data_IF_630349082750
#
_entry.id   IF_630349082750
#
_cell.length_a   1.000
_cell.length_b   1.000
_cell.length_c   1.000
_cell.angle_alpha   90.00
_cell.angle_beta   90.00
_cell.angle_gamma   90.00
#
_symmetry.space_group_name_H-M   'P 1'
#
loop_
_entity.id
_entity.type
_entity.pdbx_description
1 polymer ?
#
# COMPACT_ATOMS: atom_id res chain seq x y z
N UNK A 1 -17.96 -29.62 20.41
CA UNK A 1 -17.48 -28.34 20.51
C UNK A 1 -16.61 -27.62 21.65
N UNK A 2 -15.85 -27.44 22.01
CA UNK A 2 -15.29 -27.42 23.24
C UNK A 2 -15.02 -25.56 23.34
N UNK A 3 -16.04 -25.38 23.97
CA UNK A 3 -15.87 -23.37 24.15
C UNK A 3 -14.98 -23.66 25.49
N UNK A 4 -13.91 -23.01 24.92
CA UNK A 4 -13.29 -22.49 26.12
C UNK A 4 -13.63 -21.25 26.93
N UNK A 5 -13.68 -21.37 28.24
CA UNK A 5 -14.54 -20.64 29.32
C UNK A 5 -13.86 -19.02 29.41
N UNK A 6 -14.85 -18.22 27.85
CA UNK A 6 -14.05 -16.87 28.30
C UNK A 6 -13.87 -16.28 29.49
N UNK A 7 -13.06 -15.52 30.42
CA UNK A 7 -13.27 -15.00 31.40
C UNK A 7 -13.36 -13.36 31.29
N UNK A 8 -15.08 -13.06 31.55
CA UNK A 8 -15.67 -11.50 31.23
C UNK A 8 -14.79 -11.37 32.69
N UNK A 9 -14.66 -9.84 31.59
CA UNK A 9 -14.12 -8.58 32.82
C UNK A 9 -15.07 -8.16 33.80
N UNK A 10 -15.01 -7.54 34.50
CA UNK A 10 -16.18 -7.02 35.76
C UNK A 10 -17.05 -5.98 34.90
N UNK A 11 -16.54 -5.15 34.15
CA UNK A 11 -17.29 -4.28 33.26
C UNK A 11 -18.53 -4.89 31.92
N UNK A 12 -17.93 -6.21 31.86
CA UNK A 12 -18.52 -6.95 30.70
C UNK A 12 -19.50 -7.26 31.42
N UNK A 13 -19.32 -8.10 32.49
CA UNK A 13 -20.27 -8.78 33.27
C UNK A 13 -21.59 -7.92 34.34
N UNK A 14 -21.51 -6.45 34.34
CA UNK A 14 -22.17 -5.54 35.17
C UNK A 14 -23.41 -5.05 33.50
N UNK A 15 -22.73 -5.01 32.29
CA UNK A 15 -23.02 -4.43 30.62
C UNK A 15 -24.25 -5.62 30.90
N UNK A 16 -23.38 -7.25 30.79
CA UNK A 16 -24.37 -8.86 30.34
C UNK A 16 -25.69 -8.56 31.14
N UNK A 17 -25.48 -8.58 32.39
CA UNK A 17 -26.32 -8.71 33.45
C UNK A 17 -27.64 -7.31 33.12
N UNK A 18 -27.23 -5.99 32.74
CA UNK A 18 -28.04 -5.18 32.48
C UNK A 18 -29.41 -5.46 31.37
N UNK A 19 -28.39 -6.42 30.42
CA UNK A 19 -29.14 -6.49 28.79
C UNK A 19 -30.12 -7.51 29.40
N UNK A 20 -29.50 -8.60 30.55
CA UNK A 20 -30.68 -10.13 30.61
C UNK A 20 -31.56 -9.18 30.92
N UNK A 21 -31.64 -8.13 32.48
CA UNK A 21 -33.01 -7.44 33.03
C UNK A 21 -33.44 -7.29 32.27
N UNK A 22 -33.01 -6.25 31.30
CA UNK A 22 -34.34 -5.98 30.02
C UNK A 22 -34.73 -6.73 28.80
N UNK A 23 -34.28 -8.10 29.32
CA UNK A 23 -35.06 -8.71 28.06
C UNK A 23 -34.70 -8.96 26.66
N UNK A 24 -32.81 -8.80 26.79
CA UNK A 24 -31.95 -9.41 25.98
C UNK A 24 -31.88 -10.62 25.96
N UNK A 25 -31.47 -11.63 25.17
CA UNK A 25 -31.18 -12.88 25.22
C UNK A 25 -29.77 -12.88 24.58
N UNK A 26 -28.61 -13.68 25.12
CA UNK A 26 -27.34 -14.45 24.21
C UNK A 26 -27.16 -14.57 22.93
N UNK A 27 -26.65 -13.70 21.84
CA UNK A 27 -26.41 -13.77 20.51
C UNK A 27 -27.60 -13.51 20.16
N UNK A 28 -28.78 -12.99 20.29
CA UNK A 28 -29.75 -11.87 19.53
C UNK A 28 -29.04 -10.48 19.45
N UNK A 29 -29.96 -10.07 18.39
CA UNK A 29 -29.15 -8.94 17.53
C UNK A 29 -30.02 -7.54 18.55
N UNK A 30 -30.07 -6.49 18.66
CA UNK A 30 -31.03 -5.39 19.61
C UNK A 30 -32.12 -4.68 18.91
N UNK A 31 -32.92 -4.17 19.46
CA UNK A 31 -34.27 -3.79 18.70
C UNK A 31 -35.40 -4.67 19.11
N UNK A 32 -36.45 -4.51 18.56
CA UNK A 32 -37.92 -4.66 18.78
C UNK A 32 -38.08 -6.18 17.81
N UNK A 33 -37.37 -6.44 17.09
CA UNK A 33 -37.29 -7.72 15.76
C UNK A 33 -35.98 -8.69 16.29
N UNK A 34 -34.98 -7.89 17.75
CA UNK A 34 -33.98 -8.83 17.33
C UNK A 34 -32.71 -8.87 16.97
N UNK A 35 -32.76 -7.79 15.66
CA UNK A 35 -32.50 -8.20 13.96
C UNK A 35 -31.33 -6.91 14.01
N UNK A 36 -30.86 -6.57 15.21
CA UNK A 36 -29.43 -5.45 15.60
C UNK A 36 -28.39 -6.14 15.39
N UNK A 37 -27.27 -5.37 15.09
CA UNK A 37 -26.03 -5.79 14.68
C UNK A 37 -25.60 -6.60 16.12
N UNK A 38 -25.09 -7.57 15.98
CA UNK A 38 -24.60 -8.51 17.18
C UNK A 38 -23.09 -8.33 17.34
N UNK A 39 -22.35 -7.91 16.63
CA UNK A 39 -21.07 -7.63 16.93
C UNK A 39 -20.60 -6.39 16.66
N UNK A 40 -19.59 -6.05 17.24
CA UNK A 40 -19.26 -4.30 17.48
C UNK A 40 -18.78 -4.20 15.88
N UNK A 41 -18.73 -3.17 15.56
CA UNK A 41 -18.58 -2.39 14.09
C UNK A 41 -17.04 -2.24 14.25
N UNK A 42 -16.42 -3.13 13.80
CA UNK A 42 -14.74 -2.94 13.40
C UNK A 42 -14.55 -2.09 12.59
N UNK A 43 -14.16 -0.85 12.69
CA UNK A 43 -13.49 0.25 12.05
C UNK A 43 -11.94 -0.04 12.30
N UNK A 44 -11.33 0.42 10.46
CA UNK A 44 -10.50 0.06 10.18
C UNK A 44 -9.66 1.61 9.97
N UNK A 45 -8.26 1.26 11.29
CA UNK A 45 -7.96 2.78 11.23
C UNK A 45 -6.87 2.86 10.03
N UNK A 46 -6.90 4.30 9.34
CA UNK A 46 -6.08 4.44 8.47
C UNK A 46 -4.76 5.30 8.95
N UNK A 47 -3.68 4.13 8.70
CA UNK A 47 -1.94 4.33 9.03
C UNK A 47 -1.83 4.94 7.88
N UNK A 48 -2.10 5.03 6.41
CA UNK A 48 -1.18 6.34 5.47
C UNK A 48 -1.54 7.68 5.43
N UNK A 49 -0.95 8.05 4.37
CA UNK A 49 -1.09 9.45 4.20
C UNK A 49 -1.40 9.70 2.70
N UNK A 50 -1.80 8.20 1.89
CA UNK A 50 -2.55 8.40 0.95
C UNK A 50 -3.66 9.10 0.57
N UNK A 51 -4.60 9.51 -0.42
CA UNK A 51 -5.83 9.99 -0.96
C UNK A 51 -6.20 8.96 -0.91
N UNK A 52 -7.81 8.80 -1.41
CA UNK A 52 -8.58 8.16 -1.52
C UNK A 52 -8.11 8.22 -3.28
N UNK A 53 -8.05 6.67 -3.86
CA UNK A 53 -7.68 6.39 -5.10
C UNK A 53 -6.88 7.06 -5.31
N UNK A 54 -5.36 6.77 -4.44
CA UNK A 54 -4.19 6.73 -4.52
C UNK A 54 -3.68 5.40 -5.32
N UNK A 55 -3.02 5.40 -6.27
CA UNK A 55 -2.82 4.01 -6.88
C UNK A 55 -1.20 4.05 -6.87
N UNK A 56 -0.63 2.98 -6.07
CA UNK A 56 0.56 2.58 -5.64
C UNK A 56 1.38 1.71 -6.31
N UNK A 57 0.48 1.44 -7.45
CA UNK A 57 1.20 0.82 -8.60
C UNK A 57 2.07 2.01 -9.16
N UNK A 58 1.37 3.03 -9.32
CA UNK A 58 1.24 4.26 -10.97
C UNK A 58 3.38 4.57 -10.30
N UNK A 59 3.70 4.72 -8.64
CA UNK A 59 4.93 4.93 -8.47
C UNK A 59 5.77 4.10 -8.98
N UNK A 60 5.83 2.58 -8.89
CA UNK A 60 6.67 1.64 -9.74
C UNK A 60 6.57 1.38 -11.21
N UNK A 61 5.63 1.86 -12.07
CA UNK A 61 5.47 1.78 -13.33
C UNK A 61 5.82 2.96 -14.12
N UNK A 62 5.94 4.66 -13.56
CA UNK A 62 5.68 5.54 -14.45
C UNK A 62 7.55 5.48 -14.94
N UNK A 63 8.03 5.07 -15.76
CA UNK A 63 9.57 4.96 -16.18
C UNK A 63 9.80 6.06 -17.04
N UNK A 64 9.86 7.22 -16.49
CA UNK A 64 10.32 8.57 -17.05
C UNK A 64 11.42 8.73 -17.91
N UNK A 65 12.28 7.68 -17.43
CA UNK A 65 13.87 7.59 -17.80
C UNK A 65 13.85 6.59 -19.31
N UNK A 66 13.06 6.12 -19.62
CA UNK A 66 12.41 5.27 -20.46
C UNK A 66 11.86 5.98 -21.69
N UNK A 67 11.38 7.07 -21.27
CA UNK A 67 10.71 8.11 -22.32
C UNK A 67 11.58 9.30 -22.70
N UNK A 68 12.63 9.20 -21.82
CA UNK A 68 13.77 10.22 -22.14
C UNK A 68 14.79 9.21 -22.50
N UNK A 69 15.34 8.58 -22.42
CA UNK A 69 15.71 7.53 -22.98
C UNK A 69 15.10 7.13 -24.79
N UNK A 70 14.76 6.84 -25.16
CA UNK A 70 13.77 6.68 -26.62
C UNK A 70 13.77 7.93 -27.09
N UNK A 71 13.26 8.51 -26.59
CA UNK A 71 13.11 10.00 -26.89
C UNK A 71 14.91 10.66 -27.73
N UNK A 72 15.85 10.50 -27.15
CA UNK A 72 16.92 10.87 -26.86
C UNK A 72 17.56 10.08 -27.69
N UNK A 73 17.49 8.74 -27.77
CA UNK A 73 17.53 7.50 -29.28
C UNK A 73 17.24 7.78 -30.39
N UNK A 74 16.04 8.08 -30.34
CA UNK A 74 15.62 8.62 -31.82
C UNK A 74 15.56 9.27 -32.74
N UNK A 75 15.97 10.74 -31.74
CA UNK A 75 16.73 12.01 -32.39
C UNK A 75 18.23 11.89 -32.60
N UNK A 76 18.86 10.77 -32.34
CA UNK A 76 20.26 10.41 -32.71
C UNK A 76 20.21 9.62 -34.34
N UNK A 77 21.04 10.56 -35.18
CA UNK A 77 21.05 9.61 -36.42
C UNK A 77 22.61 9.41 -36.93
N UNK A 78 22.58 7.72 -36.81
CA UNK A 78 23.67 6.98 -37.09
C UNK A 78 24.13 6.75 -38.43
N UNK A 79 25.54 7.74 -38.96
CA UNK A 79 25.75 7.60 -40.39
C UNK A 79 27.25 6.79 -40.39
N UNK A 80 27.29 5.49 -41.35
CA UNK A 80 28.43 4.48 -41.08
C UNK A 80 29.01 4.98 -42.82
N UNK A 81 29.97 5.61 -42.98
CA UNK A 81 30.60 5.54 -44.36
C UNK A 81 31.88 5.12 -43.73
N UNK A 82 32.90 5.19 -44.99
CA UNK A 82 34.64 4.78 -45.48
C UNK A 82 35.26 5.56 -44.17
N UNK A 83 34.88 6.30 -43.51
CA UNK A 83 35.72 7.18 -42.92
C UNK A 83 35.53 6.86 -41.69
N UNK A 84 34.30 5.50 -41.41
CA UNK A 84 33.80 5.38 -39.76
C UNK A 84 32.23 6.15 -39.67
N UNK A 85 32.29 6.07 -38.18
CA UNK A 85 30.81 6.43 -37.68
C UNK A 85 30.55 7.59 -37.39
N UNK A 86 29.68 8.35 -38.13
CA UNK A 86 29.23 10.26 -37.46
C UNK A 86 27.93 9.95 -37.13
N UNK A 87 27.81 10.36 -35.72
CA UNK A 87 26.37 10.87 -35.45
C UNK A 87 26.23 12.41 -35.27
N UNK A 88 24.68 12.36 -35.86
CA UNK A 88 24.37 13.38 -35.68
C UNK A 88 23.49 13.73 -34.95
N UNK A 89 22.69 14.92 -34.07
CA UNK A 89 21.61 15.12 -33.10
C UNK A 89 20.26 15.85 -34.40
N UNK A 90 19.34 14.91 -34.39
CA UNK A 90 18.07 15.97 -35.19
C UNK A 90 17.52 17.08 -33.80
N UNK A 91 17.99 18.46 -34.30
CA UNK A 91 17.67 19.36 -33.27
C UNK A 91 16.21 19.47 -33.04
N UNK A 92 15.52 18.75 -32.63
CA UNK A 92 13.81 19.41 -31.73
C UNK A 92 13.99 19.50 -30.39
N UNK A 93 13.63 20.60 -29.96
CA UNK A 93 13.97 21.17 -28.73
C UNK A 93 13.20 19.69 -27.36
N UNK A 94 14.23 19.49 -26.50
CA UNK A 94 13.94 18.49 -25.83
C UNK A 94 12.78 19.31 -24.75
N UNK A 95 11.85 18.36 -25.03
CA UNK A 95 10.54 19.06 -23.81
C UNK A 95 10.88 18.44 -22.62
N UNK A 96 11.08 18.93 -21.61
CA UNK A 96 11.08 18.63 -20.15
C UNK A 96 10.71 17.54 -19.65
N UNK A 97 10.20 16.71 -19.09
CA UNK A 97 9.78 15.70 -18.66
C UNK A 97 9.03 16.36 -17.26
N UNK A 98 7.49 16.75 -17.63
CA UNK A 98 6.76 17.43 -16.63
C UNK A 98 6.08 16.53 -15.42
N UNK A 99 7.36 16.78 -14.36
CA UNK A 99 6.52 16.05 -13.11
C UNK A 99 5.23 16.44 -12.70
N UNK A 100 4.76 15.21 -12.70
CA UNK A 100 3.13 15.84 -12.16
C UNK A 100 3.20 16.67 -10.66
N UNK A 101 2.69 17.30 -10.50
CA UNK A 101 2.59 18.04 -9.69
C UNK A 101 1.59 17.49 -8.47
N UNK A 102 2.24 17.69 -6.94
CA UNK A 102 1.86 17.02 -6.10
C UNK A 102 0.38 17.61 -5.95
N UNK A 103 -0.80 17.04 -5.58
CA UNK A 103 -2.05 17.44 -4.79
C UNK A 103 -1.85 17.92 -3.92
N UNK A 104 -1.91 19.09 -3.42
CA UNK A 104 -1.74 19.84 -2.28
C UNK A 104 -2.82 20.47 -1.28
N UNK A 105 -3.81 19.53 -2.02
CA UNK A 105 -5.60 19.87 -1.14
C UNK A 105 -5.24 18.89 -0.09
N UNK A 106 -5.53 17.71 -0.15
CA UNK A 106 -5.02 16.82 0.58
C UNK A 106 -3.63 16.65 1.25
N UNK A 107 -2.37 17.26 1.17
CA UNK A 107 -1.35 17.09 1.87
C UNK A 107 -1.73 18.16 3.40
N UNK A 108 -2.70 19.30 3.05
CA UNK A 108 -3.28 20.40 4.12
C UNK A 108 -3.84 19.08 5.49
N UNK A 109 -4.20 18.16 5.16
CA UNK A 109 -4.79 17.39 6.16
C UNK A 109 -4.30 16.12 6.67
N UNK A 110 -2.79 16.52 6.09
CA UNK A 110 -2.13 15.03 7.05
C UNK A 110 -1.17 15.76 7.84
N UNK A 111 -1.18 15.30 8.73
CA UNK A 111 -0.37 15.61 10.21
C UNK A 111 0.26 14.94 10.19
N UNK A 112 1.44 15.61 9.88
CA UNK A 112 2.71 14.30 9.93
C UNK A 112 3.43 14.44 11.71
N UNK A 113 2.95 13.31 12.18
CA UNK A 113 3.43 13.18 13.65
C UNK A 113 4.75 12.05 13.80
N UNK A 114 6.15 12.39 13.78
CA UNK A 114 7.22 11.85 13.81
C UNK A 114 7.77 10.24 14.48
N UNK A 115 6.44 10.52 15.62
CA UNK A 115 6.11 9.38 16.53
C UNK A 115 6.03 8.41 16.02
N UNK A 116 4.71 8.61 15.45
CA UNK A 116 3.66 7.33 15.04
C UNK A 116 4.35 7.04 13.40
N UNK A 117 5.32 7.70 12.53
CA UNK A 117 5.88 7.21 11.27
C UNK A 117 6.66 6.36 12.03
N UNK A 118 7.61 6.50 12.65
CA UNK A 118 8.74 5.75 13.22
C UNK A 118 8.18 4.18 14.08
N UNK A 119 7.23 4.53 14.09
CA UNK A 119 6.61 2.99 15.17
C UNK A 119 5.95 2.61 13.65
N UNK A 120 4.93 3.01 12.93
CA UNK A 120 4.42 2.65 11.58
C UNK A 120 5.99 1.72 10.49
N UNK A 121 6.94 2.46 10.12
CA UNK A 121 7.55 1.87 9.61
C UNK A 121 7.97 0.68 10.59
N UNK A 122 8.50 0.79 11.60
CA UNK A 122 8.65 -0.65 12.16
C UNK A 122 8.04 -2.00 12.02
N UNK A 123 6.60 -1.67 11.89
CA UNK A 123 5.54 -2.81 12.04
C UNK A 123 5.05 -2.80 10.59
N UNK A 124 5.50 -2.34 9.81
CA UNK A 124 5.52 -2.27 7.78
C UNK A 124 7.15 -2.93 7.41
N UNK A 125 8.16 -2.98 7.82
CA UNK A 125 9.56 -3.66 7.59
C UNK A 125 8.86 -5.34 7.92
N UNK A 126 8.70 -6.05 6.40
CA UNK A 126 9.01 -7.64 6.34
C UNK A 126 9.86 -8.04 7.14
N UNK A 127 9.48 -9.00 8.03
CA UNK A 127 10.25 -9.49 8.93
C UNK A 127 11.63 -10.57 7.93
N UNK A 128 13.00 -9.70 8.09
CA UNK A 128 14.28 -9.53 7.06
C UNK A 128 14.44 -11.78 7.19
N UNK A 129 13.80 -12.42 7.50
CA UNK A 129 14.19 -14.01 7.72
C UNK A 129 13.14 -14.88 7.44
N UNK A 130 12.31 -14.54 6.33
CA UNK A 130 11.51 -15.13 5.33
C UNK A 130 12.17 -15.32 3.92
N UNK A 131 13.32 -14.55 3.53
CA UNK A 131 13.52 -14.24 2.39
C UNK A 131 15.34 -15.31 1.98
N UNK A 132 15.52 -16.10 2.77
CA UNK A 132 16.53 -17.28 2.83
C UNK A 132 16.04 -18.65 2.57
N UNK A 133 14.99 -18.75 2.29
CA UNK A 133 14.79 -20.37 1.88
C UNK A 133 14.23 -20.74 0.39
N UNK A 134 14.26 -19.75 -0.85
CA UNK A 134 13.84 -19.71 -2.28
C UNK A 134 15.24 -19.91 -3.24
N UNK A 135 16.14 -20.07 -2.46
CA UNK A 135 17.49 -20.05 -3.55
C UNK A 135 17.95 -21.62 -3.41
N UNK A 136 17.41 -22.44 -3.94
CA UNK A 136 17.80 -24.33 -4.09
C UNK A 136 17.33 -25.17 -5.68
N UNK A 137 17.53 -24.27 -6.29
CA UNK A 137 18.59 -26.01 -7.81
C UNK A 137 18.80 -24.73 -8.76
N UNK A 138 20.16 -24.71 -8.85
CA UNK A 138 20.89 -24.15 -10.32
C UNK A 138 21.09 -25.59 -10.96
N UNK A 139 20.56 -26.34 -11.89
CA UNK A 139 20.66 -26.95 -12.82
C UNK A 139 22.14 -26.88 -13.97
N UNK A 140 23.04 -26.99 -13.73
CA UNK A 140 24.15 -27.16 -14.81
C UNK A 140 23.93 -27.98 -15.98
N UNK A 141 23.67 -27.76 -16.85
CA UNK A 141 23.44 -27.88 -18.48
C UNK A 141 24.62 -26.69 -19.61
N UNK A 142 26.14 -27.21 -19.63
CA UNK A 142 26.54 -27.68 -20.61
C UNK A 142 26.15 -27.43 -21.78
N UNK A 143 27.47 -26.91 -22.71
CA UNK A 143 27.89 -26.82 -23.97
C UNK A 143 26.67 -25.60 -24.87
#
# INVERSE_FOLDING_TARGET
MNVTPEVKSRGMKFAEEQLLKHGWTQGKGLGRKENGITQALRVTLKQDTHGVGHDAAKEFTNHWWNELFNKTAANLVVETGQDGVQIRSLSKETTRYNHPKPNLLYQKFVKWDPVTSLVVAYLDCPDPQQELKSSGSMDPAIC
#
